data_IF_382827603624
#
_entry.id   IF_382827603624
#
_cell.length_a   1.000
_cell.length_b   1.000
_cell.length_c   1.000
_cell.angle_alpha   90.00
_cell.angle_beta   90.00
_cell.angle_gamma   90.00
#
_symmetry.space_group_name_H-M   'P 1'
#
loop_
_entity.id
_entity.type
_entity.pdbx_description
1 polymer ?
#
# COMPACT_ATOMS: atom_id res chain seq x y z
N UNK A 1 12.65 -11.06 -10.51
CA UNK A 1 13.00 -10.00 -10.79
C UNK A 1 11.79 -9.49 -9.74
N UNK A 2 12.49 -7.52 -9.24
CA UNK A 2 11.53 -6.94 -8.41
C UNK A 2 10.39 -5.99 -9.54
N UNK A 3 9.43 -5.64 -9.12
CA UNK A 3 8.33 -4.81 -9.05
C UNK A 3 9.02 -3.27 -8.81
N UNK A 4 8.85 -1.91 -9.66
CA UNK A 4 9.22 -1.30 -8.54
C UNK A 4 8.36 0.09 -9.17
N UNK A 5 7.90 0.53 -8.30
CA UNK A 5 6.52 1.83 -8.83
C UNK A 5 6.49 3.34 -7.99
N UNK A 6 6.58 4.27 -8.58
CA UNK A 6 6.00 5.16 -8.09
C UNK A 6 4.18 5.74 -7.38
N UNK A 7 3.94 5.57 -6.51
CA UNK A 7 3.00 6.18 -5.45
C UNK A 7 2.98 7.83 -5.60
N UNK A 8 1.74 8.32 -6.60
CA UNK A 8 1.84 9.48 -5.96
C UNK A 8 0.49 9.81 -5.64
N UNK A 9 0.19 10.29 -4.28
CA UNK A 9 -0.54 10.98 -3.81
C UNK A 9 -1.30 11.74 -4.05
N UNK A 10 -2.36 11.82 -4.27
CA UNK A 10 -3.79 12.65 -4.36
C UNK A 10 -4.78 12.99 -3.60
N UNK A 11 -4.73 12.04 -2.11
CA UNK A 11 -5.77 12.45 -1.06
C UNK A 11 -5.17 11.98 0.12
N UNK A 12 -5.26 12.58 1.35
CA UNK A 12 -5.02 12.00 2.81
C UNK A 12 -6.42 12.35 3.59
N UNK A 13 -6.66 11.94 3.85
CA UNK A 13 -7.59 12.50 5.19
C UNK A 13 -7.60 11.12 6.47
N UNK A 14 -7.96 11.72 7.42
CA UNK A 14 -7.45 11.19 8.82
C UNK A 14 -8.49 11.50 9.41
N UNK A 15 -9.18 10.23 10.23
CA UNK A 15 -10.35 9.81 10.65
C UNK A 15 -9.99 9.26 12.16
N UNK A 16 -10.12 10.31 13.04
CA UNK A 16 -10.43 9.37 14.49
C UNK A 16 -11.79 8.68 14.94
N UNK A 17 -11.62 7.35 15.47
CA UNK A 17 -13.07 6.61 15.81
C UNK A 17 -12.53 6.06 17.83
N UNK A 18 -13.26 5.73 18.10
CA UNK A 18 -13.48 5.21 19.21
C UNK A 18 -12.41 4.08 19.46
N UNK A 19 -11.96 3.63 18.67
CA UNK A 19 -11.01 2.43 18.47
C UNK A 19 -9.56 2.99 17.74
N UNK A 20 -9.10 4.00 17.74
CA UNK A 20 -7.69 4.57 17.55
C UNK A 20 -8.05 5.32 15.79
N UNK A 21 -7.04 5.95 15.19
CA UNK A 21 -6.82 6.43 14.25
C UNK A 21 -6.97 5.61 12.62
N UNK A 22 -7.66 5.92 12.15
CA UNK A 22 -7.14 6.22 10.48
C UNK A 22 -6.82 6.77 9.58
N UNK A 23 -5.86 6.26 8.94
CA UNK A 23 -5.31 7.43 8.25
C UNK A 23 -5.24 6.66 6.69
N UNK A 24 -6.51 7.28 5.88
CA UNK A 24 -6.52 6.97 3.88
C UNK A 24 -6.18 7.67 2.84
N UNK A 25 -5.43 6.84 2.48
CA UNK A 25 -4.69 7.70 1.41
C UNK A 25 -5.04 7.13 -0.15
N UNK A 26 -4.76 7.89 -0.96
CA UNK A 26 -5.14 7.20 -2.50
C UNK A 26 -4.63 7.82 -3.58
N UNK A 27 -4.50 7.38 -4.66
CA UNK A 27 -3.57 8.22 -5.94
C UNK A 27 -3.53 7.39 -7.06
N UNK A 28 -2.70 7.95 -8.03
CA UNK A 28 -1.78 7.11 -9.37
C UNK A 28 -0.87 6.44 -8.97
N UNK A 29 -0.25 4.99 -9.58
CA UNK A 29 0.81 4.42 -9.62
C UNK A 29 1.28 4.29 -10.78
N UNK A 30 2.90 4.73 -10.83
CA UNK A 30 3.36 5.02 -11.95
C UNK A 30 4.50 3.87 -11.93
N UNK A 31 4.42 3.32 -13.53
CA UNK A 31 6.03 2.51 -13.36
C UNK A 31 6.63 2.94 -14.86
N UNK A 32 7.72 3.51 -14.51
CA UNK A 32 8.66 4.32 -15.46
C UNK A 32 7.87 5.94 -15.99
N UNK A 33 7.70 6.27 -15.25
CA UNK A 33 6.61 7.73 -14.74
C UNK A 33 5.18 7.41 -16.04
N UNK A 34 4.91 6.33 -16.16
CA UNK A 34 3.93 5.83 -16.95
C UNK A 34 2.53 5.52 -16.33
N UNK A 35 1.23 6.13 -15.85
CA UNK A 35 0.55 5.76 -15.34
C UNK A 35 -0.27 4.38 -15.44
N UNK A 36 -0.06 3.46 -14.98
CA UNK A 36 -0.14 1.73 -14.75
C UNK A 36 -1.55 1.78 -13.89
N UNK A 37 -1.85 2.02 -12.66
CA UNK A 37 -2.92 2.21 -11.72
C UNK A 37 -3.04 2.40 -10.97
N UNK A 38 -4.61 2.93 -10.44
CA UNK A 38 -4.74 3.55 -8.91
C UNK A 38 -4.37 3.07 -7.81
N UNK A 39 -4.31 3.57 -6.74
CA UNK A 39 -3.62 2.56 -5.08
C UNK A 39 -4.92 3.44 -4.10
N UNK A 40 -5.30 2.80 -3.65
CA UNK A 40 -6.03 2.76 -2.20
C UNK A 40 -5.24 2.58 -0.92
N UNK A 41 -4.73 2.95 0.08
CA UNK A 41 -4.01 2.64 1.12
C UNK A 41 -4.70 3.16 2.63
N UNK A 42 -4.53 2.21 3.15
CA UNK A 42 -5.35 2.50 4.46
C UNK A 42 -4.06 1.88 5.68
N UNK A 43 -3.93 3.08 6.49
CA UNK A 43 -3.57 2.79 7.72
C UNK A 43 -4.46 2.68 8.99
N UNK A 44 -4.33 1.75 10.30
CA UNK A 44 -4.80 2.00 11.24
C UNK A 44 -3.87 2.18 12.26
N UNK A 45 -4.08 2.37 12.83
CA UNK A 45 -3.75 2.67 14.18
C UNK A 45 -4.44 2.40 16.01
N UNK A 46 -4.07 1.47 16.38
CA UNK A 46 -4.76 0.90 17.32
C UNK A 46 -4.58 0.80 18.73
N UNK A 47 -4.94 0.12 20.03
CA UNK A 47 -4.46 0.27 20.78
C UNK A 47 -3.09 -0.94 20.94
N UNK A 48 -2.97 -1.86 19.88
CA UNK A 48 -1.70 -2.57 20.02
C UNK A 48 -0.63 -1.77 19.03
N UNK A 49 -0.90 -0.51 18.66
CA UNK A 49 0.36 -0.46 17.90
C UNK A 49 0.82 1.16 18.33
N UNK A 50 0.20 1.01 19.41
CA UNK A 50 0.95 2.80 19.47
C UNK A 50 2.39 2.93 20.46
N UNK A 51 2.54 1.82 21.38
CA UNK A 51 3.74 1.14 21.97
C UNK A 51 5.12 1.45 20.90
N UNK A 52 4.41 1.10 19.78
CA UNK A 52 5.61 0.73 18.48
C UNK A 52 5.48 1.98 18.00
N UNK A 53 4.92 2.86 17.72
CA UNK A 53 4.55 3.98 16.99
C UNK A 53 4.26 3.28 15.21
N UNK A 54 3.66 2.77 15.71
CA UNK A 54 3.50 1.77 14.01
C UNK A 54 1.68 1.80 13.51
N UNK A 55 1.47 1.43 12.44
CA UNK A 55 -0.28 1.21 11.69
C UNK A 55 -0.04 0.12 11.63
N UNK A 56 -1.20 -0.60 11.43
CA UNK A 56 -1.67 -2.22 10.21
C UNK A 56 -1.46 -1.31 9.05
N UNK A 57 -1.17 -2.03 7.97
CA UNK A 57 -1.14 -1.24 6.87
C UNK A 57 -1.79 -2.49 5.78
N UNK A 58 -2.64 -1.63 4.75
CA UNK A 58 -3.32 -2.00 3.90
C UNK A 58 -3.31 -1.39 2.56
N UNK A 59 -2.34 -2.05 1.22
CA UNK A 59 -2.56 -1.20 0.10
C UNK A 59 -3.06 -2.25 -0.95
N UNK A 60 -3.89 -1.29 -1.98
CA UNK A 60 -4.37 -2.36 -2.98
C UNK A 60 -4.07 -1.27 -4.62
N UNK A 61 -3.18 -2.00 -5.41
CA UNK A 61 -3.08 -1.63 -6.43
C UNK A 61 -4.35 -2.00 -7.46
N UNK A 62 -4.68 -1.47 -8.28
CA UNK A 62 -5.80 -1.48 -9.47
C UNK A 62 -5.37 -0.78 -10.54
N UNK A 63 -4.96 -1.88 -11.66
CA UNK A 63 -4.68 -1.56 -12.95
C UNK A 63 -5.03 -1.21 -13.52
N UNK A 64 -5.39 -0.34 -14.72
CA UNK A 64 -5.65 0.71 -15.52
C UNK A 64 -6.74 -0.13 -17.06
N UNK A 65 -6.24 -1.41 -16.82
CA UNK A 65 -6.72 -1.72 -18.06
C UNK A 65 -7.85 -2.80 -18.54
N UNK A 66 -9.01 -3.03 -17.23
CA UNK A 66 -9.32 -3.99 -16.80
C UNK A 66 -11.22 -3.64 -16.30
N UNK A 67 -12.40 -4.15 -16.67
CA UNK A 67 -13.28 -4.38 -15.85
C UNK A 67 -14.09 -5.33 -15.34
N UNK A 68 -13.64 -6.51 -14.06
CA UNK A 68 -13.06 -5.15 -12.83
C UNK A 68 -11.71 -5.11 -12.88
N UNK A 69 -10.89 -4.21 -12.61
CA UNK A 69 -9.18 -3.96 -12.91
C UNK A 69 -8.44 -5.22 -12.06
N UNK A 70 -7.81 -5.54 -12.85
CA UNK A 70 -6.48 -6.45 -11.62
C UNK A 70 -5.93 -5.68 -11.06
N UNK A 71 -5.79 -6.72 -9.46
CA UNK A 71 -5.25 -5.74 -8.51
C UNK A 71 -4.04 -6.57 -7.87
N UNK A 72 -3.21 -5.85 -7.22
CA UNK A 72 -2.28 -6.43 -5.91
C UNK A 72 -2.80 -5.87 -4.85
N UNK A 73 -3.05 -6.42 -3.61
CA UNK A 73 -3.23 -6.22 -2.15
C UNK A 73 -1.89 -6.45 -1.62
N UNK A 74 -1.63 -5.75 -0.62
CA UNK A 74 -0.52 -5.35 0.51
C UNK A 74 -0.46 -5.59 1.71
N UNK A 75 -0.29 -6.45 2.50
CA UNK A 75 -0.49 -6.14 3.81
C UNK A 75 0.67 -6.22 4.46
N UNK A 76 1.03 -5.32 5.86
CA UNK A 76 2.32 -4.91 6.28
C UNK A 76 2.07 -4.14 7.85
N UNK A 77 3.07 -3.09 8.05
CA UNK A 77 2.89 -2.42 8.98
C UNK A 77 3.91 -1.17 8.30
N UNK A 78 3.26 -0.11 8.65
CA UNK A 78 3.69 1.24 8.47
C UNK A 78 4.84 1.79 10.27
N UNK A 79 6.10 2.35 9.89
CA UNK A 79 6.52 2.73 10.50
C UNK A 79 6.24 4.16 10.46
N UNK A 80 5.92 4.98 11.91
CA UNK A 80 5.75 6.49 12.06
C UNK A 80 6.91 7.05 12.24
N UNK A 81 7.90 6.67 13.29
CA UNK A 81 9.29 7.31 13.09
C UNK A 81 10.23 7.19 11.74
N UNK A 82 10.26 6.22 11.20
CA UNK A 82 10.75 7.15 9.30
C UNK A 82 10.03 6.87 8.28
N UNK A 83 8.49 6.59 8.41
CA UNK A 83 7.60 6.84 7.39
C UNK A 83 7.65 5.87 6.77
N UNK A 84 8.54 4.69 6.52
CA UNK A 84 8.73 3.30 5.91
C UNK A 84 7.48 2.49 6.19
N UNK A 85 7.42 1.75 4.76
CA UNK A 85 6.47 0.56 5.22
C UNK A 85 6.83 -0.50 4.47
N UNK A 86 6.48 -1.73 5.31
CA UNK A 86 7.04 -2.83 5.07
C UNK A 86 6.08 -4.05 5.25
N UNK A 87 6.12 -5.34 4.19
CA UNK A 87 5.07 -6.45 4.60
C UNK A 87 5.54 -7.43 3.35
N UNK A 88 4.23 -7.95 2.50
CA UNK A 88 3.92 -8.79 1.63
C UNK A 88 2.84 -8.35 0.85
N UNK A 89 2.80 -9.30 -0.24
CA UNK A 89 1.74 -9.52 -1.41
C UNK A 89 0.68 -10.41 -0.39
N UNK A 90 -0.95 -9.83 -0.14
CA UNK A 90 -1.00 -10.57 0.73
C UNK A 90 -2.34 -11.36 -0.65
N UNK A 91 -2.47 -11.08 -1.49
CA UNK A 91 -3.80 -11.23 -2.61
C UNK A 91 -3.31 -10.76 -3.66
N UNK A 92 -3.80 -11.17 -5.29
CA UNK A 92 -3.23 -10.64 -6.24
C UNK A 92 -4.35 -11.50 -7.08
N UNK A 93 -4.76 -10.66 -8.53
CA UNK A 93 -5.54 -11.70 -9.69
C UNK A 93 -4.06 -12.52 -10.08
N UNK A 94 -5.09 -13.51 -11.06
CA UNK A 94 -4.48 -14.57 -11.71
C UNK A 94 -2.68 -13.92 -12.42
N UNK A 95 -2.82 -12.42 -12.89
CA UNK A 95 -1.81 -12.34 -14.19
C UNK A 95 -0.83 -11.95 -12.66
N UNK A 96 -0.89 -11.42 -11.09
CA UNK A 96 0.34 -11.40 -10.72
C UNK A 96 0.16 -12.19 -9.39
N UNK A 97 -0.18 -13.42 -9.92
CA UNK A 97 -0.20 -14.78 -8.69
C UNK A 97 1.32 -14.64 -8.21
N UNK A 98 1.98 -14.71 -9.49
CA UNK A 98 3.67 -15.01 -8.92
C UNK A 98 4.10 -13.80 -8.00
N UNK A 99 3.57 -12.83 -7.55
CA UNK A 99 4.17 -11.51 -6.56
C UNK A 99 3.35 -12.40 -5.27
N UNK A 100 2.35 -13.37 -5.28
CA UNK A 100 1.83 -13.65 -3.95
C UNK A 100 3.26 -14.23 -2.78
N UNK A 101 2.75 -13.63 -1.58
CA UNK A 101 3.84 -13.84 -0.51
C UNK A 101 5.08 -13.30 -0.71
N UNK A 102 5.50 -12.51 -1.94
CA UNK A 102 6.41 -11.83 -1.83
C UNK A 102 6.71 -10.15 -1.51
N UNK A 103 7.70 -10.04 -0.98
CA UNK A 103 8.24 -8.67 -0.04
C UNK A 103 7.66 -7.11 -0.39
N UNK A 104 7.28 -6.38 0.12
CA UNK A 104 7.52 -5.29 -0.58
C UNK A 104 7.72 -4.19 0.38
N UNK A 105 8.32 -2.91 -0.01
CA UNK A 105 8.78 -2.18 0.98
C UNK A 105 8.10 -0.63 -0.18
N UNK A 106 7.79 0.34 1.03
CA UNK A 106 7.97 1.32 0.29
C UNK A 106 8.69 2.11 1.16
N UNK A 107 9.23 2.95 0.65
CA UNK A 107 10.58 4.61 1.04
C UNK A 107 9.76 5.67 0.27
N UNK A 108 9.47 6.44 0.83
CA UNK A 108 8.78 7.77 0.65
C UNK A 108 7.60 7.22 -0.28
N UNK A 109 7.80 7.64 -1.81
CA UNK A 109 6.86 7.15 -2.70
C UNK A 109 6.91 6.07 -3.64
N UNK A 110 8.57 5.54 -3.55
CA UNK A 110 8.74 4.68 -4.10
C UNK A 110 8.24 3.03 -3.31
N UNK A 111 7.62 2.05 -3.92
CA UNK A 111 7.16 0.74 -4.04
C UNK A 111 7.75 -0.26 -4.56
N UNK A 112 8.20 -1.15 -3.57
CA UNK A 112 9.35 -2.06 -4.37
C UNK A 112 8.31 -3.41 -3.70
N UNK A 113 8.35 -4.65 -4.76
CA UNK A 113 7.72 -5.38 -4.54
C UNK A 113 9.36 -6.89 -5.25
N UNK A 114 9.71 -7.64 -4.13
CA UNK A 114 10.39 -8.60 -4.96
C UNK A 114 10.99 -9.31 -4.05
#
# INVERSE_FOLDING_TARGET
MALTYTLVRECLNNVDDVAGRWQIEGGRVLEKEKHVANYSSVKRVSCGTHEQNTAMLWITLFFLKEKPPQNITLHGSHDFNSGGEIGSVSAASATFAAQIGKQFKRVVNTLTIG
#
